data_IF_682516912396
#
_entry.id   IF_682516912396
#
_cell.length_a   1.000
_cell.length_b   1.000
_cell.length_c   1.000
_cell.angle_alpha   90.00
_cell.angle_beta   90.00
_cell.angle_gamma   90.00
#
_symmetry.space_group_name_H-M   'P 1'
#
loop_
_entity.id
_entity.type
_entity.pdbx_description
1 polymer ?
#
# COMPACT_ATOMS: atom_id res chain seq x y z
N UNK A 1 15.31 -23.99 49.05
CA UNK A 1 14.70 -23.85 47.84
C UNK A 1 14.42 -22.20 46.88
N UNK A 2 15.57 -22.26 46.37
CA UNK A 2 15.74 -21.32 45.01
C UNK A 2 17.13 -21.74 43.88
N UNK A 3 16.12 -22.23 42.99
CA UNK A 3 17.25 -23.04 42.48
C UNK A 3 17.58 -21.74 40.81
N UNK A 4 18.88 -21.40 40.85
CA UNK A 4 19.29 -20.93 39.69
C UNK A 4 19.10 -21.39 38.28
N UNK A 5 18.30 -20.51 37.47
CA UNK A 5 18.13 -21.74 36.23
C UNK A 5 18.86 -20.63 35.27
N UNK A 6 20.11 -21.73 35.09
CA UNK A 6 21.22 -20.68 33.74
C UNK A 6 20.59 -21.41 32.65
N UNK A 7 20.60 -20.51 31.71
CA UNK A 7 20.23 -20.10 30.37
C UNK A 7 21.42 -20.70 29.37
N UNK A 8 21.76 -21.71 29.09
CA UNK A 8 22.41 -22.02 27.64
C UNK A 8 21.79 -21.24 26.71
N UNK A 9 22.50 -20.54 26.13
CA UNK A 9 22.22 -20.10 24.53
C UNK A 9 23.10 -20.85 23.73
N UNK A 10 22.62 -21.59 22.74
CA UNK A 10 23.13 -22.37 21.89
C UNK A 10 23.62 -21.48 20.53
N UNK A 11 24.61 -20.51 20.55
CA UNK A 11 24.70 -20.05 19.22
C UNK A 11 25.52 -20.85 18.56
N UNK A 12 25.26 -21.28 17.49
CA UNK A 12 25.81 -21.85 16.30
C UNK A 12 26.19 -21.32 15.26
N UNK A 13 27.63 -20.99 15.51
CA UNK A 13 27.68 -19.82 13.99
C UNK A 13 28.02 -21.02 12.84
N UNK A 14 26.71 -20.03 12.35
CA UNK A 14 26.34 -20.92 10.61
C UNK A 14 27.81 -20.01 9.81
N UNK A 15 28.83 -21.00 9.83
CA UNK A 15 29.94 -20.70 8.90
C UNK A 15 29.51 -20.70 7.69
N UNK A 16 29.29 -20.16 6.80
CA UNK A 16 29.38 -19.24 5.28
C UNK A 16 30.39 -19.87 4.89
N UNK A 17 29.88 -20.85 4.58
CA UNK A 17 31.22 -21.52 3.32
C UNK A 17 31.47 -21.07 2.09
N UNK A 18 32.33 -19.87 1.86
CA UNK A 18 31.84 -19.24 0.23
C UNK A 18 32.65 -20.77 -0.99
N UNK A 19 31.40 -21.18 -1.37
CA UNK A 19 31.52 -21.80 -2.05
C UNK A 19 32.10 -20.85 -3.29
N UNK A 20 32.94 -20.45 -3.81
CA UNK A 20 33.34 -19.79 -5.44
C UNK A 20 32.82 -21.02 -6.50
N UNK A 21 31.66 -20.77 -6.19
CA UNK A 21 31.39 -21.52 -7.83
C UNK A 21 31.84 -20.82 -8.99
N UNK A 22 32.41 -21.68 -9.97
CA UNK A 22 32.83 -20.96 -11.18
C UNK A 22 31.24 -20.79 -11.94
N UNK A 23 30.77 -19.94 -11.72
CA UNK A 23 29.40 -19.49 -11.98
C UNK A 23 29.74 -18.78 -13.69
N UNK A 24 29.44 -19.34 -14.87
CA UNK A 24 29.62 -18.74 -16.12
C UNK A 24 29.14 -17.25 -15.81
N UNK A 25 29.30 -16.42 -16.04
CA UNK A 25 29.53 -14.98 -16.26
C UNK A 25 28.66 -15.05 -17.32
N UNK A 26 27.57 -15.04 -18.01
CA UNK A 26 26.92 -15.06 -19.48
C UNK A 26 26.07 -13.55 -19.21
N UNK A 27 26.60 -12.86 -20.32
CA UNK A 27 25.39 -11.64 -20.37
C UNK A 27 24.55 -12.23 -21.20
N UNK A 28 23.25 -12.32 -21.06
CA UNK A 28 22.21 -12.19 -21.81
C UNK A 28 21.42 -11.14 -22.55
N UNK A 29 21.30 -10.34 -23.43
CA UNK A 29 20.45 -9.23 -23.61
C UNK A 29 19.61 -9.36 -24.59
N UNK A 30 19.31 -10.36 -25.15
CA UNK A 30 18.02 -10.94 -25.74
C UNK A 30 17.20 -11.30 -24.57
N UNK A 31 17.02 -11.57 -23.21
CA UNK A 31 15.96 -12.35 -22.69
C UNK A 31 14.78 -11.71 -21.78
N UNK A 32 13.99 -11.60 -22.59
CA UNK A 32 13.62 -10.22 -22.23
C UNK A 32 11.88 -11.01 -21.86
N UNK A 33 11.30 -10.74 -21.07
CA UNK A 33 9.77 -11.10 -20.74
C UNK A 33 8.64 -9.90 -20.53
N UNK A 34 7.71 -10.39 -21.01
CA UNK A 34 6.50 -8.99 -21.03
C UNK A 34 5.06 -9.44 -20.35
N UNK A 35 4.77 -8.76 -19.80
CA UNK A 35 3.24 -9.27 -18.43
C UNK A 35 2.22 -8.29 -19.07
N UNK A 36 0.89 -8.82 -19.26
CA UNK A 36 0.23 -7.76 -19.15
C UNK A 36 -0.98 -8.85 -18.39
N UNK A 37 -2.09 -7.73 -17.95
CA UNK A 37 -3.03 -8.48 -16.90
C UNK A 37 -4.45 -7.36 -16.48
N UNK A 38 -5.54 -7.57 -16.79
CA UNK A 38 -6.28 -7.30 -16.47
C UNK A 38 -7.07 -7.73 -14.78
N UNK A 39 -6.80 -6.78 -13.94
CA UNK A 39 -7.62 -7.14 -12.50
C UNK A 39 -8.48 -6.07 -12.13
N UNK A 40 -8.92 -6.09 -10.63
CA UNK A 40 -9.41 -5.40 -9.84
C UNK A 40 -8.73 -5.08 -8.79
N UNK A 41 -8.64 -3.48 -8.05
CA UNK A 41 -7.88 -2.69 -7.12
C UNK A 41 -9.06 -2.85 -5.82
N UNK A 42 -9.21 -2.99 -4.69
CA UNK A 42 -10.40 -2.76 -3.32
C UNK A 42 -8.80 -2.32 -2.81
N UNK A 43 -9.46 -1.53 -1.88
CA UNK A 43 -8.55 -0.36 -1.09
C UNK A 43 -9.32 0.32 0.10
N UNK A 44 -8.62 0.28 1.26
CA UNK A 44 -9.21 1.50 2.50
C UNK A 44 -7.99 1.62 3.13
N UNK A 45 -8.02 3.58 3.12
CA UNK A 45 -7.28 4.44 3.07
C UNK A 45 -7.81 5.25 4.58
N UNK A 46 -6.66 5.60 6.02
CA UNK A 46 -6.93 6.25 7.07
C UNK A 46 -6.53 7.76 6.88
N UNK A 47 -6.64 8.78 7.17
CA UNK A 47 -6.42 10.04 6.96
C UNK A 47 -6.54 10.42 8.89
N UNK A 48 -5.52 10.90 9.35
CA UNK A 48 -5.74 10.98 10.78
C UNK A 48 -5.61 12.52 11.40
N UNK A 49 -6.07 12.83 12.21
CA UNK A 49 -5.67 14.71 13.29
C UNK A 49 -4.94 14.43 14.35
N UNK A 50 -4.12 14.34 14.95
CA UNK A 50 -3.78 14.67 15.87
C UNK A 50 -3.42 16.11 16.78
N UNK A 51 -3.84 16.35 17.96
CA UNK A 51 -3.12 17.33 18.46
C UNK A 51 -2.18 16.93 19.48
N UNK A 52 -1.27 18.00 19.06
CA UNK A 52 0.21 17.19 19.61
C UNK A 52 0.55 18.20 21.26
N UNK A 53 -0.30 18.90 21.64
CA UNK A 53 -0.29 20.12 23.11
C UNK A 53 -1.25 18.90 23.90
N UNK A 54 -2.63 18.49 23.09
CA UNK A 54 -2.97 17.27 24.00
C UNK A 54 -2.68 15.93 24.12
N UNK A 55 -1.35 15.77 24.70
CA UNK A 55 -0.57 14.57 24.54
C UNK A 55 -1.00 13.29 22.77
N UNK A 56 -1.04 14.25 21.88
CA UNK A 56 -1.31 13.00 20.61
C UNK A 56 -2.27 12.60 20.50
N UNK A 57 -3.09 13.18 21.26
CA UNK A 57 -5.03 12.29 20.72
C UNK A 57 -5.04 12.75 19.65
N UNK A 58 -5.90 11.71 19.05
CA UNK A 58 -6.49 11.72 17.96
C UNK A 58 -7.76 12.40 17.89
N UNK A 59 -8.00 13.47 16.64
CA UNK A 59 -9.25 14.10 16.68
C UNK A 59 -10.12 14.10 15.64
N UNK A 60 -9.54 13.54 14.53
CA UNK A 60 -10.26 13.22 13.06
C UNK A 60 -9.32 12.48 12.72
N UNK A 61 -10.45 11.49 12.05
CA UNK A 61 -10.36 10.34 11.22
C UNK A 61 -11.28 10.12 10.02
N UNK A 62 -10.95 10.35 8.69
CA UNK A 62 -10.97 10.09 7.12
C UNK A 62 -10.91 8.46 6.83
N UNK A 63 -11.97 7.48 6.66
CA UNK A 63 -11.73 6.35 6.45
C UNK A 63 -12.42 6.18 4.94
N UNK A 64 -11.88 6.39 3.93
CA UNK A 64 -11.57 5.93 2.66
C UNK A 64 -11.73 4.91 2.01
N UNK A 65 -12.55 3.91 1.58
CA UNK A 65 -12.67 2.62 1.22
C UNK A 65 -13.71 2.92 -0.30
N UNK A 66 -13.02 1.71 -1.05
CA UNK A 66 -13.25 1.76 -2.12
C UNK A 66 -13.21 -0.05 -2.72
N UNK A 67 -14.15 -0.47 -3.71
CA UNK A 67 -13.58 -1.93 -4.18
C UNK A 67 -13.87 -2.58 -5.72
N UNK A 68 -13.24 -3.00 -6.30
CA UNK A 68 -13.20 -3.53 -7.22
C UNK A 68 -12.92 -2.47 -8.28
N UNK A 69 -12.15 -1.90 -8.39
CA UNK A 69 -11.69 -0.36 -9.29
C UNK A 69 -10.96 -1.51 -10.41
N UNK A 70 -11.20 -1.56 -11.85
CA UNK A 70 -10.85 -1.88 -12.81
C UNK A 70 -9.66 -1.41 -13.06
N UNK A 71 -8.30 -2.29 -13.13
CA UNK A 71 -6.87 -1.65 -13.29
C UNK A 71 -6.43 -2.67 -14.34
N UNK A 72 -5.32 -2.37 -14.76
CA UNK A 72 -4.67 -2.65 -16.17
C UNK A 72 -3.07 -2.62 -15.62
N UNK A 73 -2.29 -3.81 -15.52
CA UNK A 73 -1.49 -4.32 -14.94
C UNK A 73 -0.64 -4.42 -16.02
N UNK A 74 0.87 -3.78 -15.95
CA UNK A 74 1.89 -4.27 -17.11
C UNK A 74 3.56 -4.59 -16.65
N UNK A 75 4.20 -5.46 -16.63
CA UNK A 75 5.57 -5.49 -16.02
C UNK A 75 6.67 -6.10 -17.13
N UNK A 76 8.03 -5.52 -17.49
CA UNK A 76 8.75 -5.72 -18.37
C UNK A 76 9.87 -6.53 -17.73
N UNK A 77 10.40 -8.04 -17.34
CA UNK A 77 11.96 -8.02 -16.87
C UNK A 77 12.70 -8.22 -17.55
N UNK A 78 13.92 -8.12 -17.68
CA UNK A 78 15.22 -8.50 -18.47
C UNK A 78 16.18 -9.46 -17.45
N UNK A 79 16.29 -10.65 -17.84
CA UNK A 79 17.05 -11.38 -17.35
C UNK A 79 18.59 -10.89 -17.89
N UNK A 80 19.48 -10.11 -17.40
CA UNK A 80 20.54 -9.87 -17.70
C UNK A 80 22.06 -10.68 -17.82
N UNK A 81 21.54 -11.64 -16.83
CA UNK A 81 22.54 -12.64 -15.94
C UNK A 81 21.87 -13.44 -15.42
N UNK A 82 22.25 -14.46 -15.10
CA UNK A 82 21.53 -16.23 -14.59
C UNK A 82 21.80 -15.14 -12.95
N UNK A 83 22.80 -14.48 -12.51
CA UNK A 83 22.38 -13.83 -11.32
C UNK A 83 21.87 -13.01 -10.70
N UNK A 84 21.51 -12.00 -12.06
CA UNK A 84 20.91 -10.16 -12.27
C UNK A 84 19.53 -10.41 -13.08
N UNK A 85 18.46 -9.90 -12.81
CA UNK A 85 17.13 -9.29 -13.73
C UNK A 85 16.88 -7.96 -13.20
N UNK A 86 16.30 -7.64 -13.86
CA UNK A 86 15.54 -6.10 -13.63
C UNK A 86 14.49 -5.62 -14.04
N UNK A 87 13.61 -5.00 -13.39
CA UNK A 87 11.98 -5.16 -13.81
C UNK A 87 11.80 -3.99 -13.93
N UNK A 88 10.99 -3.55 -14.85
CA UNK A 88 9.96 -2.34 -14.63
C UNK A 88 7.93 -2.94 -14.38
N UNK A 89 7.57 -2.63 -13.56
CA UNK A 89 6.00 -2.84 -13.52
C UNK A 89 5.48 -1.74 -13.25
N UNK A 90 4.30 -1.46 -13.71
CA UNK A 90 2.99 -0.66 -13.34
C UNK A 90 1.97 -0.87 -13.37
N UNK A 91 0.76 -0.29 -12.62
CA UNK A 91 -0.73 -0.60 -13.12
C UNK A 91 -1.23 0.68 -13.10
N UNK A 92 -2.75 0.61 -13.75
CA UNK A 92 -3.63 2.00 -13.48
C UNK A 92 -4.50 2.08 -13.43
N UNK A 93 -5.61 2.33 -12.93
CA UNK A 93 -7.49 2.23 -12.96
C UNK A 93 -7.62 2.68 -14.40
N UNK A 94 -8.20 1.76 -14.82
CA UNK A 94 -8.86 1.97 -16.25
C UNK A 94 -10.35 2.96 -16.38
N UNK A 95 -10.71 3.80 -15.12
CA UNK A 95 -11.85 4.36 -14.66
C UNK A 95 -11.75 4.91 -13.69
N UNK A 96 -12.84 5.74 -13.00
CA UNK A 96 -13.15 5.96 -11.57
C UNK A 96 -14.05 4.81 -11.25
N UNK A 97 -14.11 5.15 -9.62
CA UNK A 97 -14.85 3.67 -9.30
C UNK A 97 -15.77 4.11 -8.00
N UNK A 98 -16.65 3.94 -7.78
CA UNK A 98 -17.29 4.29 -6.62
C UNK A 98 -16.86 3.85 -5.27
N UNK A 99 -16.73 3.97 -4.35
CA UNK A 99 -15.88 4.11 -2.56
C UNK A 99 -17.32 4.78 -1.65
N UNK A 100 -16.96 4.71 -0.37
CA UNK A 100 -16.99 5.61 0.66
C UNK A 100 -16.38 6.14 1.47
N UNK A 101 -16.48 7.56 2.09
CA UNK A 101 -15.74 7.92 3.12
C UNK A 101 -16.90 8.22 4.22
N UNK A 102 -15.82 7.68 5.71
CA UNK A 102 -16.71 8.32 6.83
C UNK A 102 -15.74 8.59 7.52
N UNK A 103 -16.02 10.27 8.22
CA UNK A 103 -15.51 11.33 8.90
C UNK A 103 -15.94 10.99 10.49
N UNK A 104 -15.05 11.07 11.44
CA UNK A 104 -15.44 11.20 12.42
C UNK A 104 -14.07 11.95 13.45
N UNK A 105 -15.02 12.72 14.47
CA UNK A 105 -14.48 13.71 15.14
C UNK A 105 -14.75 13.45 16.74
N UNK A 106 -13.38 13.55 17.60
CA UNK A 106 -13.35 13.44 18.77
C UNK A 106 -13.43 14.77 19.75
N UNK A 107 -14.34 15.38 19.56
CA UNK A 107 -13.86 17.12 20.01
C UNK A 107 -14.30 16.98 21.85
N UNK A 108 -14.64 16.46 21.93
CA UNK A 108 -14.60 15.59 24.11
C UNK A 108 -13.38 15.17 24.10
N UNK A 109 -12.12 16.06 24.98
CA UNK A 109 -10.99 15.49 25.20
C UNK A 109 -11.40 14.98 26.51
N UNK A 110 -12.47 15.19 27.62
CA UNK A 110 -12.77 14.10 28.47
C UNK A 110 -13.44 12.79 28.48
N UNK A 111 -13.75 12.48 27.27
CA UNK A 111 -13.98 10.95 26.57
C UNK A 111 -13.74 10.89 25.18
N UNK A 112 -12.05 10.84 25.21
CA UNK A 112 -11.35 10.48 23.80
C UNK A 112 -11.59 9.40 23.07
N UNK A 113 -12.59 8.31 23.73
CA UNK A 113 -12.64 7.33 22.71
C UNK A 113 -14.03 7.61 22.02
N UNK A 114 -14.64 8.41 21.70
CA UNK A 114 -15.99 8.16 21.88
C UNK A 114 -15.92 9.58 21.48
N UNK A 115 -16.65 9.39 19.44
CA UNK A 115 -16.77 10.44 18.36
C UNK A 115 -18.06 11.13 18.87
N UNK A 116 -17.71 12.54 18.58
CA UNK A 116 -19.00 13.43 18.84
C UNK A 116 -19.37 13.83 17.71
N UNK A 117 -18.64 13.73 16.40
CA UNK A 117 -19.37 14.17 15.55
C UNK A 117 -19.00 13.23 13.98
N UNK A 118 -20.00 12.78 13.22
CA UNK A 118 -19.68 11.87 12.69
C UNK A 118 -20.20 12.36 10.95
N UNK A 119 -19.40 12.29 9.67
CA UNK A 119 -20.15 12.58 8.51
C UNK A 119 -19.64 10.74 7.93
N UNK A 120 -21.03 11.34 6.93
CA UNK A 120 -20.89 9.63 5.97
C UNK A 120 -21.64 10.16 3.86
N UNK A 121 -20.57 10.09 3.50
CA UNK A 121 -20.58 10.35 2.13
C UNK A 121 -20.71 8.67 1.12
N UNK A 122 -21.74 8.48 1.09
CA UNK A 122 -22.06 7.49 0.49
C UNK A 122 -21.57 7.52 -1.10
N UNK A 123 -21.80 8.95 -1.81
CA UNK A 123 -21.42 9.63 -2.79
C UNK A 123 -20.02 9.67 -3.05
N UNK A 124 -19.16 8.77 -2.94
CA UNK A 124 -17.60 9.18 -2.98
C UNK A 124 -17.25 8.39 -3.70
N UNK A 125 -15.90 8.87 -4.37
CA UNK A 125 -15.40 8.21 -5.64
C UNK A 125 -14.16 8.23 -5.50
N UNK A 126 -13.33 6.74 -5.90
CA UNK A 126 -12.03 7.15 -6.32
C UNK A 126 -11.94 7.44 -7.86
N UNK A 127 -11.39 8.61 -8.11
CA UNK A 127 -11.07 9.26 -9.28
C UNK A 127 -10.14 8.66 -10.05
N UNK A 128 -8.90 7.89 -9.58
CA UNK A 128 -7.82 7.43 -10.34
C UNK A 128 -7.27 6.83 -9.00
N UNK A 129 -6.58 5.90 -9.22
CA UNK A 129 -5.21 5.00 -8.62
C UNK A 129 -3.96 4.59 -9.63
N UNK A 130 -2.69 4.65 -9.13
CA UNK A 130 -1.57 4.16 -10.29
C UNK A 130 -0.34 3.97 -9.28
N UNK A 131 0.10 3.02 -10.00
CA UNK A 131 1.50 2.74 -9.08
C UNK A 131 2.69 2.34 -10.82
N UNK A 132 3.98 3.20 -10.29
CA UNK A 132 5.18 1.86 -10.79
C UNK A 132 5.68 1.67 -10.03
N UNK A 133 6.49 0.77 -10.06
CA UNK A 133 7.82 0.20 -9.48
C UNK A 133 9.07 -0.55 -10.87
N UNK A 134 10.24 0.09 -10.20
CA UNK A 134 11.43 -0.61 -10.57
C UNK A 134 12.45 -1.28 -9.70
N UNK A 135 12.56 -2.20 -10.50
CA UNK A 135 13.60 -3.27 -9.38
C UNK A 135 14.44 -4.18 -10.10
N UNK A 136 15.58 -4.68 -8.97
CA UNK A 136 16.66 -5.32 -9.29
C UNK A 136 16.50 -6.50 -8.72
N UNK A 137 16.50 -7.76 -9.31
CA UNK A 137 16.52 -9.19 -8.55
C UNK A 137 17.89 -9.69 -8.64
N UNK A 138 18.48 -10.11 -7.44
CA UNK A 138 19.80 -11.33 -7.18
C UNK A 138 19.23 -12.23 -7.16
N UNK A 139 19.44 -13.57 -7.88
CA UNK A 139 19.22 -15.00 -8.08
C UNK A 139 20.05 -15.65 -6.74
N UNK A 140 19.86 -16.12 -5.85
CA UNK A 140 20.08 -17.19 -4.82
C UNK A 140 20.28 -19.04 -5.76
N UNK A 141 18.94 -19.16 -6.42
CA UNK A 141 19.14 -20.20 -6.66
C UNK A 141 18.11 -19.39 -8.69
N UNK A 142 18.24 -20.41 -9.56
CA UNK A 142 17.77 -19.96 -11.13
C UNK A 142 18.02 -21.06 -11.98
N UNK A 143 16.64 -22.19 -11.06
CA UNK A 143 17.06 -23.56 -11.91
C UNK A 143 15.87 -23.36 -12.88
N UNK A 144 15.57 -24.46 -13.80
CA UNK A 144 14.22 -24.14 -15.15
C UNK A 144 12.83 -24.30 -14.12
N UNK A 145 12.85 -25.12 -13.09
CA UNK A 145 11.69 -25.27 -12.24
C UNK A 145 11.39 -24.70 -10.81
N UNK A 146 12.59 -23.94 -10.82
CA UNK A 146 12.53 -23.09 -9.43
C UNK A 146 13.49 -22.08 -9.27
N UNK A 147 13.12 -20.79 -8.74
CA UNK A 147 13.84 -19.57 -8.66
C UNK A 147 13.46 -19.23 -7.47
N UNK A 148 15.19 -18.26 -6.91
CA UNK A 148 14.49 -17.68 -5.43
C UNK A 148 15.48 -16.72 -5.24
N UNK A 149 15.13 -15.45 -5.30
CA UNK A 149 16.03 -13.97 -5.46
C UNK A 149 15.61 -12.81 -4.18
N UNK A 150 16.92 -12.22 -4.03
CA UNK A 150 16.63 -11.20 -3.01
C UNK A 150 16.03 -9.78 -4.13
N UNK A 151 15.43 -9.01 -3.67
CA UNK A 151 14.86 -8.22 -4.15
C UNK A 151 15.31 -6.34 -3.89
N UNK A 152 15.75 -5.46 -4.74
CA UNK A 152 15.57 -4.08 -4.07
C UNK A 152 15.25 -3.38 -5.24
N UNK A 153 14.49 -2.24 -4.35
CA UNK A 153 13.71 -1.60 -5.96
C UNK A 153 12.91 -0.32 -4.71
N UNK A 154 12.73 0.57 -5.85
CA UNK A 154 11.84 1.84 -5.48
C UNK A 154 10.14 1.41 -6.26
N UNK A 155 9.03 2.05 -5.61
CA UNK A 155 7.78 2.09 -5.97
C UNK A 155 7.05 3.23 -5.46
N UNK A 156 6.07 3.51 -6.38
CA UNK A 156 5.38 4.87 -6.16
C UNK A 156 3.82 4.59 -7.03
N UNK A 157 3.34 4.99 -5.64
CA UNK A 157 1.81 4.86 -5.91
C UNK A 157 0.88 6.03 -5.61
N UNK A 158 -0.17 6.42 -6.31
CA UNK A 158 -0.97 7.24 -6.48
C UNK A 158 -2.44 7.40 -5.66
N UNK A 159 -3.47 7.60 -5.33
CA UNK A 159 -4.78 7.43 -4.98
C UNK A 159 -5.52 9.18 -4.75
N UNK A 160 -6.53 9.15 -5.55
CA UNK A 160 -7.32 10.05 -5.78
C UNK A 160 -8.80 10.30 -5.35
N UNK A 161 -9.04 10.53 -4.24
CA UNK A 161 -10.48 10.71 -4.08
C UNK A 161 -11.78 11.98 -4.12
N UNK A 162 -13.00 11.49 -3.84
CA UNK A 162 -13.64 12.95 -3.86
C UNK A 162 -15.12 12.73 -3.27
N UNK A 163 -15.21 12.61 -2.18
CA UNK A 163 -16.63 12.33 -1.22
C UNK A 163 -17.24 13.64 -1.89
N UNK A 164 -18.68 13.58 -1.86
CA UNK A 164 -20.05 14.52 -2.26
C UNK A 164 -21.42 14.37 -1.46
N UNK A 165 -21.60 15.44 -1.04
CA UNK A 165 -23.31 15.31 -0.41
C UNK A 165 -23.20 14.44 0.86
N UNK A 166 -24.15 13.50 1.46
CA UNK A 166 -24.33 13.04 2.50
C UNK A 166 -24.96 13.55 3.63
N UNK A 167 -24.45 13.05 4.73
CA UNK A 167 -25.31 12.87 6.19
C UNK A 167 -24.38 13.72 7.20
N UNK A 168 -24.90 13.68 8.23
CA UNK A 168 -24.12 14.21 9.35
C UNK A 168 -24.52 13.99 10.74
N UNK A 169 -23.90 13.68 12.00
CA UNK A 169 -24.37 13.51 13.08
C UNK A 169 -23.54 14.38 13.89
N UNK A 170 -23.43 15.60 14.46
CA UNK A 170 -22.89 16.33 15.38
C UNK A 170 -23.37 16.14 16.50
N UNK A 171 -22.72 16.74 17.26
CA UNK A 171 -22.52 17.34 18.98
C UNK A 171 -22.73 18.73 18.87
N UNK A 172 -23.93 19.60 19.37
CA UNK A 172 -23.94 20.63 19.79
C UNK A 172 -22.98 20.90 21.04
N UNK A 173 -22.97 22.61 21.56
CA UNK A 173 -22.56 22.55 21.93
C UNK A 173 -22.86 22.25 23.42
N UNK A 174 -24.18 22.35 23.84
CA UNK A 174 -24.53 21.64 25.07
C UNK A 174 -25.41 20.30 24.82
N UNK A 175 -25.60 19.68 23.53
CA UNK A 175 -25.75 18.35 23.39
C UNK A 175 -24.65 17.06 22.74
N UNK A 176 -25.28 16.56 22.38
CA UNK A 176 -24.51 14.80 21.94
C UNK A 176 -25.33 14.33 20.88
N UNK A 177 -24.61 14.45 20.01
CA UNK A 177 -25.19 13.54 18.30
C UNK A 177 -26.66 14.10 18.23
N UNK A 178 -27.19 15.30 18.94
CA UNK A 178 -28.27 15.79 18.60
C UNK A 178 -28.34 16.92 17.30
N UNK A 179 -27.21 17.19 16.21
CA UNK A 179 -27.23 17.99 15.72
C UNK A 179 -27.06 16.34 13.99
N UNK A 180 -28.40 16.70 13.55
CA UNK A 180 -28.42 15.48 12.83
C UNK A 180 -29.57 16.06 11.03
N UNK A 181 -28.66 16.06 10.28
CA UNK A 181 -28.51 16.84 8.53
C UNK A 181 -27.93 15.91 7.62
N UNK A 182 -28.51 16.59 6.67
CA UNK A 182 -27.66 16.29 5.49
C UNK A 182 -27.19 17.50 4.72
N UNK A 183 -26.33 16.90 3.71
CA UNK A 183 -25.49 18.14 2.74
C UNK A 183 -26.36 18.45 1.54
N UNK A 184 -26.10 19.07 0.95
CA UNK A 184 -26.55 19.49 -0.40
C UNK A 184 -26.20 18.14 -1.55
N UNK A 185 -27.20 17.73 -1.93
CA UNK A 185 -26.68 16.45 -3.08
C UNK A 185 -25.65 16.50 -4.09
N UNK A 186 -24.92 16.02 -4.13
CA UNK A 186 -23.97 15.92 -5.27
C UNK A 186 -22.77 17.21 -4.92
N UNK A 187 -23.29 18.14 -4.21
CA UNK A 187 -21.84 19.01 -3.73
C UNK A 187 -20.57 18.15 -3.31
N UNK A 188 -19.76 19.26 -4.04
CA UNK A 188 -18.41 18.29 -3.43
C UNK A 188 -18.16 18.93 -2.41
N UNK A 189 -17.97 17.93 -1.15
CA UNK A 189 -17.53 18.11 0.10
C UNK A 189 -15.76 18.22 0.56
N UNK A 190 -15.44 17.31 0.24
CA UNK A 190 -14.09 16.70 0.61
C UNK A 190 -13.07 16.04 -0.78
N UNK A 191 -11.83 16.01 -0.98
CA UNK A 191 -10.83 16.07 -2.29
C UNK A 191 -9.83 15.55 -1.46
N UNK A 192 -9.36 14.39 -1.76
CA UNK A 192 -8.34 13.59 -0.80
C UNK A 192 -7.35 13.07 -1.70
N UNK A 193 -6.23 13.46 -1.87
CA UNK A 193 -4.93 12.80 -2.77
C UNK A 193 -3.90 12.13 -2.15
N UNK A 194 -2.84 10.85 -2.37
CA UNK A 194 -2.39 10.38 -1.74
C UNK A 194 -1.52 10.47 -2.59
N UNK A 195 0.23 10.12 -1.87
CA UNK A 195 1.14 9.24 -2.91
C UNK A 195 2.32 9.12 -1.47
N UNK A 196 2.40 7.66 -2.20
CA UNK A 196 3.39 7.06 -1.08
C UNK A 196 5.13 6.50 -1.98
N UNK A 197 5.76 7.15 -1.77
CA UNK A 197 7.18 6.70 -2.15
C UNK A 197 7.78 5.69 -1.44
N UNK A 198 8.59 4.62 -1.86
CA UNK A 198 8.90 3.50 -1.16
C UNK A 198 10.02 2.69 -1.65
N UNK A 199 11.13 3.36 -1.55
CA UNK A 199 12.68 2.51 -1.91
C UNK A 199 12.07 1.06 -1.08
N UNK A 200 12.41 -0.09 -1.14
CA UNK A 200 12.11 -1.13 -0.52
C UNK A 200 13.36 -2.57 -1.28
N UNK A 201 13.50 -3.51 0.23
CA UNK A 201 14.11 -4.79 0.10
C UNK A 201 13.14 -5.69 -0.29
N UNK A 202 13.48 -6.78 -1.14
CA UNK A 202 12.10 -7.97 -0.71
C UNK A 202 12.66 -9.64 -0.94
N UNK A 203 12.21 -10.22 -1.31
CA UNK A 203 12.04 -11.69 -1.58
C UNK A 203 10.86 -12.17 -2.42
N UNK A 204 11.27 -12.89 -3.51
CA UNK A 204 10.75 -13.16 -4.63
C UNK A 204 11.19 -14.73 -4.62
N UNK A 205 10.64 -15.24 -5.34
CA UNK A 205 10.31 -17.17 -5.52
C UNK A 205 9.52 -17.65 -6.43
N UNK A 206 9.88 -18.57 -7.04
CA UNK A 206 8.61 -19.28 -8.09
C UNK A 206 8.96 -20.83 -8.15
N UNK A 207 8.27 -21.77 -7.99
CA UNK A 207 8.26 -23.26 -8.36
C UNK A 207 7.03 -23.36 -9.59
N UNK A 208 7.82 -24.13 -10.91
CA UNK A 208 6.82 -24.78 -11.75
C UNK A 208 7.25 -26.44 -11.74
N UNK A 209 5.96 -26.85 -11.59
CA UNK A 209 5.77 -28.19 -11.92
C UNK A 209 4.73 -28.71 -13.12
N UNK A 210 5.28 -28.93 -14.23
CA UNK A 210 5.26 -29.29 -16.04
C UNK A 210 4.30 -28.22 -16.28
N UNK A 211 3.63 -27.58 -16.89
CA UNK A 211 3.01 -26.45 -17.03
C UNK A 211 2.27 -25.53 -16.14
N UNK A 212 2.23 -25.48 -15.14
CA UNK A 212 1.96 -24.74 -13.60
C UNK A 212 2.70 -24.31 -13.08
N UNK A 213 2.72 -22.65 -12.41
CA UNK A 213 3.88 -22.23 -12.10
C UNK A 213 3.23 -21.23 -10.62
N UNK A 214 3.94 -21.64 -9.51
CA UNK A 214 3.58 -20.61 -8.35
C UNK A 214 4.24 -20.05 -7.89
N UNK A 215 4.19 -18.42 -8.12
CA UNK A 215 5.09 -17.39 -7.83
C UNK A 215 4.60 -16.92 -6.69
N UNK A 216 5.72 -16.19 -5.36
CA UNK A 216 5.27 -15.29 -4.58
C UNK A 216 6.40 -14.37 -4.39
N UNK A 217 5.98 -13.02 -4.02
CA UNK A 217 6.93 -11.97 -3.98
C UNK A 217 6.53 -11.48 -2.25
N UNK A 218 7.31 -11.04 -1.56
CA UNK A 218 7.15 -10.30 -0.56
C UNK A 218 8.31 -9.28 -0.71
N UNK A 219 7.96 -7.89 0.23
CA UNK A 219 8.28 -6.38 -0.05
C UNK A 219 8.06 -5.84 1.60
N UNK A 220 9.42 -4.98 1.53
CA UNK A 220 9.50 -4.31 3.28
C UNK A 220 10.10 -3.32 2.77
N UNK A 221 9.96 -1.95 3.52
CA UNK A 221 10.24 -1.08 3.62
C UNK A 221 10.38 -0.46 4.87
N UNK A 222 11.32 -0.01 5.36
CA UNK A 222 11.44 1.30 6.90
C UNK A 222 11.41 2.69 6.46
N UNK A 223 11.45 2.91 4.82
CA UNK A 223 11.63 4.34 4.56
C UNK A 223 10.62 4.83 3.87
N UNK A 224 9.23 4.83 3.63
CA UNK A 224 8.27 4.88 2.97
C UNK A 224 8.13 6.63 3.72
N UNK A 225 7.58 7.41 2.33
CA UNK A 225 7.30 8.73 2.30
C UNK A 225 6.31 9.00 1.94
N UNK A 226 5.28 9.20 2.85
CA UNK A 226 3.85 9.04 2.64
C UNK A 226 3.34 10.97 2.40
N UNK A 227 3.14 10.88 1.37
CA UNK A 227 2.36 12.71 1.40
C UNK A 227 0.75 12.47 1.09
N UNK A 228 -0.19 13.72 1.57
CA UNK A 228 -1.34 14.09 1.15
C UNK A 228 -1.78 15.19 0.65
N UNK A 229 -2.50 15.66 0.48
CA UNK A 229 -3.27 16.68 0.33
C UNK A 229 -4.80 16.81 0.44
N UNK A 230 -5.65 17.25 1.10
CA UNK A 230 -7.00 17.50 1.85
C UNK A 230 -7.56 18.69 1.31
N UNK A 231 -8.67 18.66 0.43
CA UNK A 231 -9.50 19.99 0.06
C UNK A 231 -10.97 20.08 0.22
N UNK A 232 -11.17 20.61 2.05
CA UNK A 232 -12.08 20.98 1.89
C UNK A 232 -13.06 22.01 1.20
N UNK A 233 -14.19 21.81 0.62
CA UNK A 233 -14.48 22.86 -0.41
C UNK A 233 -15.84 23.32 -0.25
N UNK A 234 -16.03 23.40 1.16
CA UNK A 234 -17.21 24.26 1.48
C UNK A 234 -17.09 25.78 1.47
N UNK A 235 -17.59 26.75 0.66
CA UNK A 235 -17.30 28.00 0.79
C UNK A 235 -17.06 28.68 1.96
N UNK A 236 -17.71 28.39 2.81
CA UNK A 236 -17.83 29.32 4.04
C UNK A 236 -16.62 29.06 4.96
N UNK A 237 -16.27 27.56 4.63
CA UNK A 237 -14.59 27.12 5.49
C UNK A 237 -13.70 26.57 4.56
N UNK A 238 -13.93 26.64 3.37
CA UNK A 238 -12.31 26.38 2.67
C UNK A 238 -11.19 26.42 3.20
N UNK A 239 -10.67 24.95 3.26
CA UNK A 239 -9.34 25.33 4.00
C UNK A 239 -9.33 24.04 3.17
N UNK A 240 -7.44 23.84 2.88
CA UNK A 240 -6.32 22.80 2.41
C UNK A 240 -5.98 22.51 3.40
N UNK A 241 -5.67 21.02 3.53
CA UNK A 241 -4.39 20.41 4.14
C UNK A 241 -3.67 19.81 3.47
N UNK A 242 -2.27 19.85 4.01
CA UNK A 242 -0.83 18.67 3.85
C UNK A 242 0.01 18.72 4.52
N UNK A 243 -0.07 16.64 4.34
CA UNK A 243 0.63 16.37 5.41
C UNK A 243 1.79 15.47 4.83
N UNK A 244 3.00 15.10 5.33
CA UNK A 244 3.97 14.66 4.96
C UNK A 244 4.54 13.49 6.11
N UNK A 245 4.50 12.23 6.06
CA UNK A 245 5.09 11.55 7.23
C UNK A 245 6.49 10.44 6.35
N UNK A 246 7.47 10.62 7.34
CA UNK A 246 8.68 9.63 6.43
C UNK A 246 8.90 8.37 7.69
N UNK A 247 9.96 7.18 6.69
CA UNK A 247 10.56 6.57 8.07
C UNK A 247 9.39 5.72 7.90
N UNK A 248 7.61 5.58 7.67
CA UNK A 248 6.85 4.51 7.71
C UNK A 248 7.23 3.13 7.41
N UNK A 249 6.97 1.95 8.44
CA UNK A 249 7.12 0.92 7.57
C UNK A 249 5.90 0.61 7.05
N UNK A 250 6.19 -0.53 5.81
CA UNK A 250 5.15 -1.22 4.85
C UNK A 250 5.98 -2.39 4.84
N UNK A 251 4.94 -3.76 4.62
CA UNK A 251 4.59 -4.68 4.34
C UNK A 251 3.74 -5.28 3.24
N UNK A 252 4.40 -5.80 2.09
CA UNK A 252 3.56 -5.59 1.01
C UNK A 252 3.47 -7.17 0.26
N UNK A 253 2.85 -8.34 0.35
CA UNK A 253 2.89 -9.87 -0.36
C UNK A 253 2.31 -10.10 -1.23
N UNK A 254 2.37 -9.97 -2.58
CA UNK A 254 1.85 -10.98 -3.76
C UNK A 254 2.19 -11.96 -4.06
N UNK A 255 0.83 -12.94 -4.27
CA UNK A 255 0.87 -14.29 -4.85
C UNK A 255 0.87 -14.50 -6.23
N UNK A 256 0.90 -15.09 -7.34
CA UNK A 256 0.91 -15.44 -8.43
C UNK A 256 0.96 -16.84 -8.88
N UNK A 257 -0.32 -17.10 -9.52
CA UNK A 257 -0.46 -18.49 -9.95
C UNK A 257 -0.76 -18.03 -11.71
N UNK A 258 0.21 -19.26 -12.94
CA UNK A 258 -0.13 -19.30 -13.74
C UNK A 258 -0.47 -20.56 -14.45
N UNK A 259 -1.10 -21.04 -15.50
CA UNK A 259 -0.79 -21.80 -16.36
C UNK A 259 -0.03 -21.34 -17.76
N UNK A 260 1.02 -22.07 -17.59
CA UNK A 260 2.40 -22.06 -18.99
C UNK A 260 1.59 -22.89 -20.24
N UNK A 261 0.96 -22.46 -21.05
CA UNK A 261 0.59 -22.63 -22.38
C UNK A 261 2.07 -23.39 -23.12
N UNK A 262 2.65 -24.63 -23.71
CA UNK A 262 3.47 -24.88 -24.57
C UNK A 262 2.76 -24.49 -25.61
N UNK A 263 3.39 -23.27 -26.47
CA UNK A 263 3.29 -23.15 -27.98
C UNK A 263 4.35 -23.40 -28.71
#
# INVERSE_FOLDING_TARGET
MRAKLLGIVLTTPIAISSFASTETISFTPDNINADISLGTLSGKTKERVYLAEEGGRKVSQLDWKFNNAAIIKGAINWDLMPQISIGAAGWTTLGSRGGNMVDQDWMDSSNPGTWTDESRHPDTQLNYANEFDLNIKGWLLNEPNYRLGLMAGYQESRYSFTARGGSYIYSSEEGFRDDIGSFPNGERAIGYKQRFKMPYIGLTGSYRYEDFELGGTFKYSGWVEASDNDEHYDPGKRITYRSKVKDQKLLFCCSQCRLLRNT
#
